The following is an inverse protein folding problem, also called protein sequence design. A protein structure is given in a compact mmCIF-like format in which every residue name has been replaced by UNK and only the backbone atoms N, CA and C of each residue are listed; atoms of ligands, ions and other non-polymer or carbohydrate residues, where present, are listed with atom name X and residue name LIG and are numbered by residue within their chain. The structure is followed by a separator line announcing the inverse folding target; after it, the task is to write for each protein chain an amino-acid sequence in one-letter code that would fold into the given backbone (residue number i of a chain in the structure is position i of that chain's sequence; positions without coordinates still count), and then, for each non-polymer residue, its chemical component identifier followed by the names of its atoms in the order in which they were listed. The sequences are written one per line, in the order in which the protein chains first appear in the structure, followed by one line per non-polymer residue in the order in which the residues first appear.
data_IF_327548721967
#
_entry.id   IF_327548721967
#
_cell.length_a   1.000
_cell.length_b   1.000
_cell.length_c   1.000
_cell.angle_alpha   90.00
_cell.angle_beta   90.00
_cell.angle_gamma   90.00
#
_symmetry.space_group_name_H-M   'P 1'
#
loop_
_entity.id
_entity.type
_entity.pdbx_description
1 polymer ?
#
# COMPACT_ATOMS: atom_id res chain seq x y z
N UNK A 1 20.66 -18.39 9.85
CA UNK A 1 19.95 -17.44 9.65
C UNK A 1 18.36 -17.60 9.92
N UNK A 2 18.10 -16.54 10.24
CA UNK A 2 16.48 -16.05 11.05
C UNK A 2 15.53 -15.37 9.60
N UNK A 3 14.64 -16.54 9.79
CA UNK A 3 13.05 -16.21 8.54
C UNK A 3 12.13 -15.77 9.24
N UNK A 4 11.68 -15.51 10.45
CA UNK A 4 10.61 -15.30 11.44
C UNK A 4 10.17 -13.21 11.20
N UNK A 5 9.47 -13.22 10.58
CA UNK A 5 8.99 -11.75 11.00
C UNK A 5 8.80 -11.06 11.91
N UNK A 6 9.28 -10.03 11.92
CA UNK A 6 8.95 -9.15 13.68
C UNK A 6 7.76 -8.98 14.04
N UNK A 7 7.28 -9.00 15.35
CA UNK A 7 5.99 -8.61 16.57
C UNK A 7 5.77 -7.29 15.35
N UNK A 8 6.52 -6.04 14.82
CA UNK A 8 5.99 -5.45 14.38
C UNK A 8 5.83 -5.39 12.95
N UNK A 9 6.49 -6.22 12.30
CA UNK A 9 6.01 -6.71 10.86
C UNK A 9 4.49 -7.37 10.86
N UNK A 10 4.20 -8.33 11.74
CA UNK A 10 3.16 -8.85 12.17
C UNK A 10 2.05 -8.43 12.11
N UNK A 11 2.20 -7.35 13.44
CA UNK A 11 0.82 -6.56 13.88
C UNK A 11 0.48 -5.59 12.82
N UNK A 12 1.50 -4.80 11.97
CA UNK A 12 1.02 -3.93 11.22
C UNK A 12 0.33 -4.75 10.10
N UNK A 13 0.88 -5.85 9.50
CA UNK A 13 0.06 -7.21 8.37
C UNK A 13 -0.87 -6.82 8.59
N UNK A 14 -1.43 -7.64 9.64
CA UNK A 14 -2.76 -7.32 10.41
C UNK A 14 -3.61 -6.41 10.49
N UNK A 15 -3.26 -5.29 10.59
CA UNK A 15 -4.21 -4.21 10.50
C UNK A 15 -4.40 -3.49 9.38
N UNK A 16 -3.27 -3.93 7.88
CA UNK A 16 -3.34 -3.52 6.62
C UNK A 16 -4.33 -3.98 5.72
N UNK A 17 -4.53 -5.65 6.76
CA UNK A 17 -5.64 -6.93 6.34
C UNK A 17 -6.95 -6.79 6.81
N UNK A 18 -6.73 -6.08 8.01
CA UNK A 18 -8.16 -5.24 8.51
C UNK A 18 -9.08 -4.17 7.97
N UNK A 19 -8.05 -3.15 7.39
CA UNK A 19 -8.22 -2.22 6.87
C UNK A 19 -8.50 -2.33 5.10
N UNK A 20 -8.15 -3.38 4.83
CA UNK A 20 -8.52 -3.82 3.22
C UNK A 20 -9.52 -4.11 3.40
N UNK A 21 -9.77 -5.15 4.31
CA UNK A 21 -11.42 -6.14 4.16
C UNK A 21 -12.45 -4.86 4.65
N UNK A 22 -12.44 -3.86 5.10
CA UNK A 22 -13.59 -3.39 6.04
C UNK A 22 -13.41 -2.17 4.91
N UNK A 23 -12.56 -1.18 4.55
CA UNK A 23 -12.47 -0.18 3.22
C UNK A 23 -11.81 -0.59 2.39
N UNK A 24 -11.61 -1.20 1.53
CA UNK A 24 -11.25 -1.32 0.20
C UNK A 24 -11.80 -2.18 -0.59
N UNK A 25 -12.09 -3.46 -0.01
CA UNK A 25 -12.50 -4.29 -1.05
C UNK A 25 -14.25 -4.28 -1.28
N UNK A 26 -15.24 -3.78 -0.42
CA UNK A 26 -16.45 -3.16 -1.01
C UNK A 26 -16.01 -2.61 -1.92
N UNK A 27 -15.31 -1.16 -1.47
CA UNK A 27 -15.45 0.05 -2.99
C UNK A 27 -15.11 -0.21 -3.74
N UNK A 28 -13.95 -1.27 -4.34
CA UNK A 28 -13.05 -2.00 -5.22
C UNK A 28 -13.75 -3.03 -5.59
N UNK A 29 -14.79 -3.87 -5.58
CA UNK A 29 -15.50 -4.73 -6.33
C UNK A 29 -16.79 -4.10 -7.00
N UNK A 30 -17.13 -2.99 -6.52
CA UNK A 30 -18.09 -2.47 -6.80
C UNK A 30 -18.01 -1.43 -8.37
N UNK A 31 -16.26 -0.78 -8.17
CA UNK A 31 -15.77 -0.01 -9.11
C UNK A 31 -15.59 -0.88 -10.33
N UNK A 32 -15.06 -1.99 -9.67
CA UNK A 32 -14.50 -3.48 -11.17
C UNK A 32 -16.02 -3.59 -11.76
N UNK A 33 -16.54 -4.22 -11.34
CA UNK A 33 -18.28 -5.00 -11.80
C UNK A 33 -18.10 -3.44 -12.21
N UNK A 34 -18.09 -1.91 -12.64
CA UNK A 34 -18.24 -0.82 -13.56
C UNK A 34 -17.47 -0.40 -14.91
N UNK A 35 -16.33 -0.91 -14.38
CA UNK A 35 -14.83 -1.06 -15.34
C UNK A 35 -14.47 0.08 -14.78
N UNK A 36 -14.18 0.79 -13.94
CA UNK A 36 -13.50 1.83 -12.96
C UNK A 36 -12.95 2.02 -12.11
N UNK A 37 -12.04 3.12 -12.22
CA UNK A 37 -10.62 2.87 -11.18
C UNK A 37 -11.60 3.54 -10.28
N UNK A 38 -11.53 3.05 -8.71
CA UNK A 38 -11.77 3.30 -7.30
C UNK A 38 -10.95 4.40 -6.69
N UNK A 39 -11.09 5.83 -7.11
CA UNK A 39 -10.65 7.13 -6.24
C UNK A 39 -10.88 6.73 -4.53
N UNK A 40 -12.08 6.73 -4.36
CA UNK A 40 -12.65 6.45 -2.77
C UNK A 40 -11.20 5.87 -2.39
N UNK A 41 -11.01 4.22 -2.43
CA UNK A 41 -10.55 2.94 -1.67
C UNK A 41 -8.81 4.48 -2.11
N UNK A 42 -8.29 4.74 -3.60
CA UNK A 42 -7.49 4.89 -3.45
C UNK A 42 -6.90 6.00 -2.62
N UNK A 43 -7.94 6.89 -2.23
CA UNK A 43 -7.70 8.23 -1.07
C UNK A 43 -7.59 7.63 0.13
N UNK A 44 -8.34 6.77 0.40
CA UNK A 44 -8.41 6.31 1.66
C UNK A 44 -7.17 5.19 1.84
N UNK A 45 -6.22 4.34 0.63
CA UNK A 45 -5.10 4.36 1.05
C UNK A 45 -4.08 5.24 1.62
N UNK A 46 -4.07 6.57 0.44
CA UNK A 46 -3.27 7.35 0.90
C UNK A 46 -3.25 7.92 2.18
N UNK A 47 -4.52 7.97 2.78
CA UNK A 47 -4.83 8.22 4.38
C UNK A 47 -4.34 7.55 5.14
N UNK A 48 -4.12 6.51 4.83
CA UNK A 48 -3.73 4.99 6.06
C UNK A 48 -2.05 4.98 5.86
N UNK A 49 -1.38 5.75 5.01
CA UNK A 49 -0.09 5.61 5.01
C UNK A 49 0.47 4.73 3.58
N UNK A 50 -0.29 3.93 2.95
CA UNK A 50 0.19 2.81 2.36
C UNK A 50 0.68 3.23 0.82
N UNK A 51 0.60 4.67 0.11
CA UNK A 51 0.47 5.37 -1.14
C UNK A 51 2.16 5.32 -0.82
N UNK A 52 2.89 5.96 0.70
CA UNK A 52 4.17 6.50 1.03
C UNK A 52 4.61 5.74 1.57
N UNK A 53 4.55 4.50 1.90
CA UNK A 53 4.45 3.43 3.17
C UNK A 53 6.72 2.88 3.07
N UNK A 54 7.38 3.34 1.80
CA UNK A 54 8.63 3.39 1.92
C UNK A 54 9.22 4.66 1.66
N UNK A 55 8.32 6.00 1.87
CA UNK A 55 9.09 6.97 1.41
C UNK A 55 9.57 7.73 3.06
N UNK A 56 10.65 8.46 2.44
CA UNK A 56 11.38 8.94 4.05
C UNK A 56 10.27 10.49 5.17
N UNK A 57 9.79 9.58 6.13
CA UNK A 57 9.28 11.05 6.66
C UNK A 57 9.11 12.27 6.35
N UNK A 58 10.72 12.91 6.39
CA UNK A 58 10.13 14.26 5.62
C UNK A 58 9.84 14.91 4.48
N UNK A 59 9.22 13.58 3.56
CA UNK A 59 7.97 13.95 2.52
C UNK A 59 7.33 12.59 2.88
N UNK A 60 6.17 12.65 4.00
CA UNK A 60 5.01 12.18 4.39
C UNK A 60 4.77 10.78 4.49
N UNK A 61 6.30 10.15 4.39
CA UNK A 61 6.10 8.95 4.10
C UNK A 61 6.58 7.82 5.07
N UNK A 62 6.13 6.67 5.78
CA UNK A 62 6.37 5.79 6.71
C UNK A 62 7.91 5.05 7.03
N UNK A 63 8.58 5.16 6.35
CA UNK A 63 10.32 4.97 5.87
C UNK A 63 10.13 3.49 6.25
N UNK A 64 9.45 2.61 5.85
CA UNK A 64 8.95 1.20 6.14
C UNK A 64 10.05 1.04 5.21
N UNK A 65 10.80 -0.51 5.73
CA UNK A 65 11.16 -1.17 4.91
C UNK A 65 10.63 -2.17 4.28
N UNK A 66 11.16 -2.97 3.21
CA UNK A 66 10.90 -3.42 1.83
C UNK A 66 10.05 -5.07 2.22
N UNK A 67 10.36 -5.29 3.05
CA UNK A 67 9.74 -6.37 3.55
C UNK A 67 8.40 -5.81 3.91
N UNK A 68 8.49 -5.00 5.20
CA UNK A 68 7.14 -4.60 5.45
C UNK A 68 6.21 -3.71 4.66
N UNK A 69 6.65 -3.22 3.81
CA UNK A 69 6.04 -2.56 2.45
C UNK A 69 5.49 -3.88 1.78
N UNK A 70 6.80 -4.99 1.32
CA UNK A 70 5.64 -6.44 0.50
C UNK A 70 4.92 -7.12 1.64
N UNK A 71 4.46 -7.42 2.97
CA UNK A 71 3.76 -7.98 3.99
C UNK A 71 2.15 -6.62 3.97
N UNK A 72 2.45 -5.56 3.50
CA UNK A 72 1.34 -4.99 3.61
C UNK A 72 0.43 -4.97 1.70
N UNK A 73 1.33 -5.18 0.92
CA UNK A 73 1.21 -5.73 -0.25
C UNK A 73 0.51 -6.91 -0.44
N UNK A 74 0.74 -8.27 0.64
CA UNK A 74 0.17 -9.06 0.62
C UNK A 74 -1.30 -8.92 1.01
N UNK A 75 -1.18 -8.47 2.07
CA UNK A 75 -2.45 -8.48 3.09
C UNK A 75 -3.64 -7.55 2.50
N UNK A 76 -3.16 -6.46 1.44
CA UNK A 76 -4.00 -5.42 0.84
C UNK A 76 -4.95 -6.68 -0.27
N UNK A 77 -3.87 -7.38 -0.87
CA UNK A 77 -4.42 -8.52 -1.89
C UNK A 77 -5.29 -9.20 -1.14
N UNK A 78 -5.04 -9.98 -0.06
CA UNK A 78 -5.31 -10.56 0.73
C UNK A 78 -6.80 -10.49 1.17
N UNK A 79 -6.83 -9.25 1.53
CA UNK A 79 -8.15 -8.31 2.01
C UNK A 79 -8.99 -7.99 1.42
N UNK A 80 -9.02 -8.96 0.03
CA UNK A 80 -9.75 -8.37 -1.24
C UNK A 80 -9.91 -7.26 -1.65
N UNK A 81 -9.21 -6.42 -1.89
CA UNK A 81 -8.37 -5.27 -3.27
C UNK A 81 -8.61 -5.84 -4.76
N UNK A 82 -9.08 -5.45 -5.13
CA UNK A 82 -8.99 -5.68 -6.53
C UNK A 82 -7.61 -5.30 -7.22
N UNK A 83 -7.43 -6.30 -8.42
CA UNK A 83 -6.30 -6.32 -9.01
C UNK A 83 -5.45 -4.95 -9.92
N UNK A 84 -6.28 -4.24 -10.19
CA UNK A 84 -6.42 -2.79 -10.10
C UNK A 84 -5.82 -2.31 -9.93
N UNK A 85 -6.15 -1.87 -8.42
CA UNK A 85 -5.58 -1.15 -7.33
C UNK A 85 -4.49 -1.53 -7.06
N UNK A 86 -4.14 -2.77 -6.74
CA UNK A 86 -3.44 -3.36 -5.82
C UNK A 86 -1.69 -2.60 -7.25
N UNK A 87 -1.97 -3.01 -8.38
CA UNK A 87 -1.07 -3.07 -9.47
C UNK A 87 -1.23 -1.32 -9.30
N UNK A 88 -1.74 -0.53 -9.49
CA UNK A 88 -1.87 0.94 -9.37
C UNK A 88 -0.81 1.03 -8.42
N UNK A 89 -1.47 0.94 -6.85
CA UNK A 89 -0.19 0.97 -5.69
C UNK A 89 1.12 1.15 -6.33
N UNK A 90 1.02 -0.29 -6.28
CA UNK A 90 2.82 -0.39 -6.59
C UNK A 90 3.37 0.46 -8.09
N UNK A 91 2.30 0.50 -9.06
CA UNK A 91 3.05 1.28 -10.00
C UNK A 91 3.73 3.20 -9.52
N UNK A 92 2.28 3.53 -8.39
CA UNK A 92 2.80 4.77 -7.69
C UNK A 92 3.77 4.11 -7.13
N UNK A 93 3.83 3.94 -6.28
CA UNK A 93 4.71 3.71 -4.90
C UNK A 93 6.47 3.50 -5.52
N UNK A 94 6.52 2.11 -5.88
CA UNK A 94 7.75 1.96 -6.76
C UNK A 94 8.26 2.19 -7.91
N UNK A 95 7.38 2.10 -8.84
CA UNK A 95 7.87 2.04 -10.24
C UNK A 95 8.39 4.33 -10.10
N UNK A 96 7.23 5.06 -9.84
CA UNK A 96 7.18 6.27 -9.87
C UNK A 96 7.96 7.00 -8.68
N UNK A 97 7.49 6.81 -7.33
CA UNK A 97 7.83 7.76 -6.20
C UNK A 97 8.94 7.18 -5.84
N UNK A 98 9.05 5.67 -5.43
CA UNK A 98 10.59 5.37 -5.07
C UNK A 98 11.85 5.88 -6.39
N UNK A 99 11.95 5.59 -7.41
CA UNK A 99 12.37 6.54 -9.11
C UNK A 99 12.71 7.74 -8.25
N UNK A 100 11.63 8.53 -7.64
CA UNK A 100 11.75 9.92 -7.50
C UNK A 100 12.71 10.08 -5.92
N UNK A 101 12.62 9.54 -5.24
CA UNK A 101 13.09 9.65 -3.92
C UNK A 101 14.56 9.20 -3.82
N UNK A 102 14.70 8.20 -4.94
CA UNK A 102 16.44 7.89 -5.03
C UNK A 102 16.83 8.93 -5.91
N UNK A 103 16.48 9.98 -7.02
CA UNK A 103 17.27 10.28 -7.84
C UNK A 103 16.61 11.65 -8.39
N UNK A 104 15.73 12.02 -7.72
CA UNK A 104 14.77 13.42 -7.83
C UNK A 104 16.01 14.52 -6.94
N UNK A 105 15.90 15.97 -7.13
CA UNK A 105 16.87 16.67 -6.59
C UNK A 105 15.58 16.91 -5.40
N UNK A 106 16.34 17.78 -4.55
CA UNK A 106 15.24 18.39 -3.32
C UNK A 106 13.94 19.22 -3.91
N UNK A 107 14.24 20.02 -4.83
CA UNK A 107 13.42 20.49 -5.99
C UNK A 107 12.12 19.73 -6.64
#
# INVERSE_FOLDING_TARGET
MEFRFTAEQKAFKDQVLKFSQKELAPLAEEADWRGEFCWEAWRKMGGFGLLGITYPEAYGGSGADVVTACLAAEAVAKGGAEGGLCLAWGAHTYLCGDTIIRHGTEE
#
